data_IF_437222863979
#
_entry.id   IF_437222863979
#
_cell.length_a   1.000
_cell.length_b   1.000
_cell.length_c   1.000
_cell.angle_alpha   90.00
_cell.angle_beta   90.00
_cell.angle_gamma   90.00
#
_symmetry.space_group_name_H-M   'P 1'
#
loop_
_entity.id
_entity.type
_entity.pdbx_description
1 polymer ?
#
# COMPACT_ATOMS: atom_id res chain seq x y z
N UNK A 1 2.29 -2.03 13.80
CA UNK A 1 2.78 -3.05 12.45
C UNK A 1 3.73 -2.35 11.55
N UNK A 2 4.43 -3.60 10.86
CA UNK A 2 5.10 -3.44 9.71
C UNK A 2 4.51 -3.07 8.14
N UNK A 3 5.20 -2.47 7.47
CA UNK A 3 4.82 -1.90 6.43
C UNK A 3 4.31 -4.04 5.81
N UNK A 4 3.35 -3.67 4.79
CA UNK A 4 2.58 -5.13 3.66
C UNK A 4 3.10 -4.32 2.78
N UNK A 5 3.05 -3.27 2.22
CA UNK A 5 3.69 -2.74 0.62
C UNK A 5 4.48 -2.06 1.11
N UNK A 6 5.73 -2.41 0.01
CA UNK A 6 6.68 -1.58 -0.44
C UNK A 6 6.25 -0.08 -1.13
N UNK A 7 5.71 0.61 -0.43
CA UNK A 7 4.75 1.01 -1.75
C UNK A 7 6.01 2.52 -1.53
N UNK A 8 6.09 3.09 -3.49
CA UNK A 8 7.07 4.58 -3.22
C UNK A 8 6.64 5.92 -2.59
N UNK A 9 7.26 6.45 -1.74
CA UNK A 9 6.63 7.78 -1.08
C UNK A 9 5.73 7.98 -0.36
N UNK A 10 6.24 6.02 0.69
CA UNK A 10 5.46 6.07 1.65
C UNK A 10 5.66 6.00 2.50
N UNK A 11 4.42 6.65 4.04
CA UNK A 11 5.10 7.73 5.24
C UNK A 11 5.67 6.90 6.33
N UNK A 12 5.38 5.56 6.33
CA UNK A 12 5.72 4.92 7.27
C UNK A 12 7.15 5.27 8.78
N UNK A 13 8.03 5.79 8.14
CA UNK A 13 8.79 6.17 8.57
C UNK A 13 8.16 7.67 9.78
N UNK A 14 7.63 8.45 9.00
CA UNK A 14 6.96 9.06 10.05
C UNK A 14 5.87 9.27 10.22
N UNK A 15 5.07 8.19 10.20
CA UNK A 15 3.26 8.15 10.18
C UNK A 15 3.17 8.15 11.86
N UNK A 16 4.02 7.74 12.65
CA UNK A 16 3.77 8.12 14.64
C UNK A 16 3.57 9.81 14.26
N UNK A 17 4.62 10.28 13.74
CA UNK A 17 4.56 11.57 14.22
C UNK A 17 3.59 12.60 13.30
N UNK A 18 3.04 12.15 12.03
CA UNK A 18 1.69 12.42 11.25
C UNK A 18 0.81 12.49 12.24
N UNK A 19 0.52 11.18 12.56
CA UNK A 19 -0.44 11.02 13.60
C UNK A 19 -0.79 11.85 14.64
N UNK A 20 0.83 12.02 15.65
CA UNK A 20 0.73 12.51 16.93
C UNK A 20 0.05 14.44 16.55
N UNK A 21 -0.09 14.41 15.65
CA UNK A 21 -0.59 16.13 15.27
C UNK A 21 -2.06 16.17 15.11
N UNK A 22 -3.10 14.97 14.99
CA UNK A 22 -3.94 15.06 14.22
C UNK A 22 -5.53 15.52 15.32
N UNK A 23 -5.49 16.62 14.76
CA UNK A 23 -6.82 16.94 16.24
C UNK A 23 -7.45 15.89 16.28
N UNK A 24 -8.88 15.83 17.53
CA UNK A 24 -9.77 15.17 17.50
C UNK A 24 -10.85 15.22 16.11
N UNK A 25 -11.56 13.78 16.04
CA UNK A 25 -12.27 13.72 14.63
C UNK A 25 -12.95 12.72 15.15
N UNK A 26 -13.98 12.78 14.60
CA UNK A 26 -15.22 11.62 14.37
C UNK A 26 -14.77 10.77 13.24
N UNK A 27 -15.00 11.33 12.11
CA UNK A 27 -14.78 10.61 10.66
C UNK A 27 -13.69 10.87 10.16
N UNK A 28 -12.58 10.38 8.93
CA UNK A 28 -11.39 10.15 9.07
C UNK A 28 -11.25 9.80 7.08
N UNK A 29 -10.89 10.54 6.56
CA UNK A 29 -10.80 10.19 4.85
C UNK A 29 -9.41 10.55 4.80
N UNK A 30 -8.67 8.85 3.90
CA UNK A 30 -7.26 9.35 2.96
C UNK A 30 -7.60 9.19 1.94
N UNK A 31 -7.73 10.28 0.90
CA UNK A 31 -8.12 9.87 -0.54
C UNK A 31 -7.11 9.42 -1.70
N UNK A 32 -5.25 9.75 -0.84
CA UNK A 32 -4.17 9.39 -1.56
C UNK A 32 -3.71 7.92 -1.06
N UNK A 33 -4.09 6.72 -0.80
CA UNK A 33 -4.05 5.51 0.19
C UNK A 33 -2.87 5.15 0.39
N UNK A 34 -2.09 4.83 -1.04
CA UNK A 34 -1.04 4.25 -1.22
C UNK A 34 -0.60 3.10 -0.35
N UNK A 35 0.27 3.07 0.44
CA UNK A 35 0.46 1.54 1.31
C UNK A 35 -0.22 1.67 2.85
N UNK A 36 -0.95 2.69 2.84
CA UNK A 36 -1.96 2.70 4.35
C UNK A 36 -1.04 3.27 5.29
N UNK A 37 0.25 4.07 5.39
CA UNK A 37 1.29 4.23 6.57
C UNK A 37 0.44 5.24 7.50
N UNK A 38 -0.29 5.84 7.31
CA UNK A 38 -1.55 6.37 8.15
C UNK A 38 -2.38 6.17 8.75
N UNK A 39 -3.02 5.25 7.92
CA UNK A 39 -4.66 4.59 9.00
C UNK A 39 -3.93 3.63 9.76
N UNK A 40 -3.08 2.85 9.34
CA UNK A 40 -2.53 1.51 9.90
C UNK A 40 -1.25 1.91 11.40
N UNK A 41 -1.15 3.22 11.17
CA UNK A 41 -0.24 3.77 12.56
C UNK A 41 -1.22 4.88 13.50
N UNK A 42 -2.63 4.83 13.30
CA UNK A 42 -3.79 5.61 13.87
C UNK A 42 -4.41 4.69 14.68
N UNK A 43 -4.95 5.68 15.69
CA UNK A 43 -6.12 5.13 16.36
C UNK A 43 -7.54 4.82 15.84
N UNK A 44 -8.50 4.38 15.66
CA UNK A 44 -9.89 3.89 15.33
C UNK A 44 -10.24 5.48 14.84
N UNK A 45 -11.59 5.50 13.89
CA UNK A 45 -11.96 6.94 14.01
C UNK A 45 -13.38 6.22 14.14
N UNK A 46 -14.66 6.82 14.31
CA UNK A 46 -15.57 5.95 14.25
C UNK A 46 -16.19 5.69 12.78
N UNK A 47 -15.61 6.92 11.96
CA UNK A 47 -16.03 6.69 10.36
C UNK A 47 -14.87 6.74 9.54
N UNK A 48 -13.99 5.51 9.03
CA UNK A 48 -12.93 6.04 8.41
C UNK A 48 -12.95 5.23 7.03
N UNK A 49 -12.69 5.94 5.73
CA UNK A 49 -12.71 5.92 4.26
C UNK A 49 -11.42 6.25 3.91
N UNK A 50 -10.62 5.06 2.57
CA UNK A 50 -9.64 5.06 2.59
C UNK A 50 -10.28 5.07 0.87
N UNK A 51 -8.76 6.08 0.01
CA UNK A 51 -9.68 5.66 -1.47
C UNK A 51 -8.42 6.13 -1.98
N UNK A 52 -7.96 5.12 -3.30
CA UNK A 52 -7.12 5.65 -4.42
C UNK A 52 -7.22 5.29 -5.72
N UNK A 53 -6.58 5.83 -6.45
CA UNK A 53 -6.76 6.06 -8.03
C UNK A 53 -6.72 4.68 -8.57
N UNK A 54 -5.53 4.48 -8.21
CA UNK A 54 -4.53 2.65 -8.81
C UNK A 54 -5.77 1.68 -8.27
N UNK A 55 -6.49 1.22 -9.19
CA UNK A 55 -7.19 0.10 -8.75
C UNK A 55 -6.19 -0.97 -8.80
N UNK A 56 -5.27 -1.57 -8.71
CA UNK A 56 -3.46 -2.59 -7.66
C UNK A 56 -4.24 -2.05 -6.38
N UNK A 57 -4.31 -0.82 -6.33
CA UNK A 57 -3.81 -0.88 -4.38
C UNK A 57 -5.09 -1.35 -4.09
N UNK A 58 -6.36 -0.32 -4.82
CA UNK A 58 -7.70 -0.70 -4.03
C UNK A 58 -8.32 -2.45 -4.31
N UNK A 59 -7.77 -3.12 -5.13
CA UNK A 59 -7.96 -4.57 -5.56
C UNK A 59 -6.93 -5.24 -4.16
N UNK A 60 -6.14 -4.81 -3.85
CA UNK A 60 -4.96 -5.56 -2.90
C UNK A 60 -5.80 -5.40 -1.61
N UNK A 61 -5.87 -4.14 -0.82
CA UNK A 61 -6.74 -3.74 0.06
C UNK A 61 -7.86 -4.62 0.08
N UNK A 62 -8.85 -4.43 -1.14
CA UNK A 62 -10.16 -5.25 -1.03
C UNK A 62 -9.95 -6.95 -0.62
N UNK A 63 -9.20 -7.31 -1.12
CA UNK A 63 -8.73 -8.70 -1.00
C UNK A 63 -8.37 -9.07 0.37
N UNK A 64 -7.58 -8.11 0.49
CA UNK A 64 -6.99 -8.40 2.67
C UNK A 64 -7.74 -8.10 3.37
N UNK A 65 -9.08 -7.53 3.07
CA UNK A 65 -9.97 -7.36 3.90
C UNK A 65 -11.23 -7.84 3.98
N UNK A 66 -11.79 -8.62 2.29
CA UNK A 66 -12.77 -9.79 2.38
C UNK A 66 -12.24 -11.07 2.24
N UNK A 67 -11.03 -11.46 2.39
CA UNK A 67 -10.56 -12.52 2.49
C UNK A 67 -8.93 -12.68 2.49
N UNK A 68 -8.49 -12.37 3.74
CA UNK A 68 -7.03 -12.18 4.25
C UNK A 68 -6.49 -13.85 4.08
N UNK A 69 -7.24 -14.48 4.71
CA UNK A 69 -6.69 -16.05 4.67
C UNK A 69 -5.88 -16.86 3.38
N UNK A 70 -7.39 -16.69 2.33
CA UNK A 70 -6.94 -16.83 1.16
C UNK A 70 -5.68 -16.09 0.48
N UNK A 71 -5.62 -14.77 0.56
CA UNK A 71 -4.62 -13.60 0.02
C UNK A 71 -3.19 -14.85 0.67
N UNK A 72 -3.28 -14.29 1.99
CA UNK A 72 -1.99 -15.21 2.97
C UNK A 72 -1.55 -16.29 2.65
N UNK A 73 -2.55 -17.37 2.05
CA UNK A 73 -2.35 -18.46 1.44
C UNK A 73 -1.53 -18.44 0.71
N UNK A 74 -1.81 -17.72 -0.69
CA UNK A 74 -1.68 -17.54 -2.04
C UNK A 74 0.24 -16.98 -1.62
N UNK A 75 0.30 -16.13 -1.05
CA UNK A 75 1.61 -15.33 -0.45
C UNK A 75 2.11 -16.64 -0.02
N UNK A 76 2.15 -17.04 0.83
CA UNK A 76 3.12 -18.40 1.82
C UNK A 76 3.23 -18.96 1.15
N UNK A 77 3.21 -19.53 -0.37
CA UNK A 77 3.23 -20.39 -1.01
C UNK A 77 4.72 -20.16 -2.20
N UNK A 78 4.73 -18.85 -2.76
CA UNK A 78 5.42 -17.63 -3.26
C UNK A 78 6.96 -17.70 -2.83
N UNK A 79 8.03 -18.27 -3.66
CA UNK A 79 9.16 -18.10 -2.95
C UNK A 79 9.28 -16.58 -3.30
N UNK A 80 10.73 -16.86 -3.00
CA UNK A 80 11.62 -15.32 -3.02
C UNK A 80 12.41 -15.39 -3.74
N UNK A 81 12.06 -15.10 -5.47
CA UNK A 81 12.68 -15.83 -6.57
C UNK A 81 12.64 -14.02 -7.92
N UNK A 82 13.90 -14.20 -8.40
CA UNK A 82 13.74 -13.06 -9.69
C UNK A 82 12.74 -13.75 -10.84
N UNK A 83 12.77 -14.72 -10.79
CA UNK A 83 12.06 -15.39 -11.76
C UNK A 83 10.03 -15.12 -11.54
N UNK A 84 9.89 -15.55 -10.47
CA UNK A 84 8.86 -14.82 -10.01
C UNK A 84 8.39 -13.67 -10.08
N UNK A 85 9.57 -12.59 -9.76
CA UNK A 85 9.11 -11.32 -9.75
C UNK A 85 9.23 -10.96 -11.29
N UNK A 86 9.57 -10.92 -12.39
CA UNK A 86 9.68 -11.06 -13.64
C UNK A 86 8.15 -11.37 -14.09
N UNK A 87 7.81 -12.77 -13.75
CA UNK A 87 6.33 -13.10 -14.35
C UNK A 87 5.15 -11.68 -13.62
N UNK A 88 5.56 -11.78 -12.24
CA UNK A 88 4.69 -10.61 -11.75
C UNK A 88 4.93 -8.86 -12.55
N UNK A 89 5.91 -8.93 -12.88
CA UNK A 89 5.66 -8.22 -13.81
C UNK A 89 4.92 -8.00 -15.30
N UNK A 90 5.68 -9.51 -15.74
CA UNK A 90 4.91 -9.24 -17.31
C UNK A 90 3.24 -9.20 -16.53
N UNK A 91 2.16 -8.71 -15.42
CA UNK A 91 0.81 -8.76 -15.18
C UNK A 91 -0.10 -10.03 -16.11
N UNK A 92 0.22 -10.64 -16.17
CA UNK A 92 -0.87 -11.87 -17.17
C UNK A 92 -1.84 -12.36 -15.81
N UNK A 93 -2.00 -11.47 -15.22
CA UNK A 93 -2.72 -11.82 -14.22
C UNK A 93 -4.33 -12.61 -14.73
N UNK A 94 -4.74 -13.75 -14.50
CA UNK A 94 -6.47 -13.92 -15.30
C UNK A 94 -7.54 -13.85 -14.13
N UNK A 95 -7.70 -13.16 -13.17
CA UNK A 95 -8.48 -13.41 -12.02
C UNK A 95 -7.76 -12.03 -10.89
N UNK A 96 -8.70 -11.37 -10.27
CA UNK A 96 -8.37 -10.14 -9.32
C UNK A 96 -7.41 -10.58 -8.15
N UNK A 97 -7.66 -11.73 -7.62
CA UNK A 97 -6.66 -12.74 -6.35
C UNK A 97 -5.36 -12.57 -7.32
N UNK A 98 -5.27 -13.31 -8.18
CA UNK A 98 -3.53 -13.08 -8.77
C UNK A 98 -3.25 -11.80 -9.07
N UNK A 99 -3.44 -10.66 -9.22
CA UNK A 99 -3.64 -9.28 -9.93
C UNK A 99 -3.08 -8.98 -8.51
N UNK A 100 -3.88 -8.91 -7.03
CA UNK A 100 -3.24 -8.55 -5.88
C UNK A 100 -2.04 -8.96 -5.28
N UNK A 101 -1.54 -10.42 -5.50
CA UNK A 101 -0.92 -11.14 -5.39
C UNK A 101 0.47 -10.37 -6.21
N UNK A 102 0.22 -10.57 -7.40
CA UNK A 102 1.41 -9.69 -8.58
C UNK A 102 1.90 -8.65 -8.16
N UNK A 103 0.59 -7.56 -7.81
CA UNK A 103 1.16 -6.59 -6.91
C UNK A 103 1.93 -6.19 -5.99
N UNK A 104 1.68 -7.19 -4.71
CA UNK A 104 1.90 -7.46 -4.08
C UNK A 104 3.61 -7.86 -4.31
N UNK A 105 3.56 -9.03 -4.75
CA UNK A 105 5.03 -9.27 -4.86
C UNK A 105 5.92 -8.42 -6.10
N UNK A 106 5.16 -7.64 -6.80
CA UNK A 106 6.48 -6.14 -7.49
C UNK A 106 6.92 -5.48 -6.87
N UNK A 107 5.99 -5.03 -5.80
CA UNK A 107 6.33 -3.68 -4.87
C UNK A 107 6.87 -4.45 -3.37
N UNK A 108 7.25 -5.77 -3.09
CA UNK A 108 7.67 -6.19 -2.11
C UNK A 108 9.36 -6.63 -2.96
N UNK A 109 9.33 -7.23 -3.98
CA UNK A 109 11.19 -7.83 -4.66
C UNK A 109 11.65 -7.33 -5.36
N UNK A 110 10.67 -5.79 -5.50
CA UNK A 110 11.17 -4.76 -6.28
C UNK A 110 12.14 -3.77 -5.74
N UNK A 111 12.71 -3.00 -6.56
CA UNK A 111 13.87 -1.47 -6.25
C UNK A 111 12.86 -0.96 -6.28
N UNK A 112 11.83 -0.44 -5.67
CA UNK A 112 10.97 0.64 -5.76
C UNK A 112 10.08 0.55 -7.82
N UNK A 113 8.69 0.44 -6.90
CA UNK A 113 7.44 0.43 -8.22
C UNK A 113 7.78 1.45 -8.91
N UNK A 114 7.35 1.90 -10.13
CA UNK A 114 7.14 3.18 -10.47
C UNK A 114 5.79 3.01 -11.34
N UNK A 115 4.61 3.47 -10.61
CA UNK A 115 3.24 3.90 -11.31
C UNK A 115 3.65 4.21 -12.74
N UNK A 116 3.78 3.40 -14.17
CA UNK A 116 3.40 3.62 -15.61
C UNK A 116 4.68 4.18 -15.68
N UNK A 117 6.31 3.28 -14.98
CA UNK A 117 7.11 3.34 -15.47
C UNK A 117 7.67 1.96 -15.84
N UNK A 118 8.88 1.75 -16.32
CA UNK A 118 9.80 0.79 -16.48
C UNK A 118 9.97 -0.38 -15.36
N UNK A 119 9.48 -1.43 -15.42
CA UNK A 119 9.99 -2.39 -13.65
C UNK A 119 11.07 -1.96 -13.46
N UNK A 120 11.37 -1.31 -11.95
CA UNK A 120 12.54 -1.47 -11.23
C UNK A 120 13.36 -2.57 -11.26
N UNK A 121 14.66 -3.29 -11.01
CA UNK A 121 15.17 -4.41 -10.71
C UNK A 121 15.08 -5.15 -10.05
N UNK A 122 14.54 -6.65 -9.53
CA UNK A 122 14.68 -7.45 -8.64
C UNK A 122 15.83 -6.99 -7.64
N UNK A 123 15.25 -6.94 -6.24
CA UNK A 123 15.92 -6.84 -4.98
C UNK A 123 16.94 -8.04 -4.75
N UNK A 124 18.14 -8.37 -5.24
CA UNK A 124 19.01 -9.26 -4.23
C UNK A 124 19.53 -8.82 -3.48
N UNK A 125 19.31 -9.54 -2.63
CA UNK A 125 20.14 -9.00 -0.86
C UNK A 125 21.61 -9.97 -0.87
N UNK A 126 22.56 -9.57 -1.83
CA UNK A 126 23.82 -10.04 -1.38
C UNK A 126 24.39 -10.07 0.14
N UNK A 127 24.67 -8.74 0.56
CA UNK A 127 25.61 -8.33 1.62
C UNK A 127 24.70 -7.51 2.86
N UNK A 128 23.28 -7.67 2.88
CA UNK A 128 22.31 -7.51 4.23
C UNK A 128 22.56 -5.84 3.92
N UNK A 129 23.03 -5.30 2.89
CA UNK A 129 23.13 -4.21 3.13
C UNK A 129 22.08 -3.27 3.37
N UNK A 130 22.18 -1.61 4.25
CA UNK A 130 20.99 -1.04 5.13
C UNK A 130 19.98 -1.59 5.78
N UNK A 131 20.29 -3.25 5.81
CA UNK A 131 19.08 -4.04 7.14
C UNK A 131 18.19 -4.26 6.05
N UNK A 132 18.25 -4.22 4.46
CA UNK A 132 17.07 -4.82 3.55
C UNK A 132 17.09 -5.98 3.77
N UNK A 133 16.81 -7.03 4.79
CA UNK A 133 16.82 -8.42 4.76
C UNK A 133 15.56 -8.57 3.63
N UNK A 134 15.31 -8.94 2.31
CA UNK A 134 14.22 -8.55 1.64
C UNK A 134 13.51 -9.82 1.69
N UNK A 135 14.60 -10.77 1.41
CA UNK A 135 14.01 -11.96 1.49
C UNK A 135 13.28 -12.85 2.91
N UNK A 136 13.91 -12.28 3.90
CA UNK A 136 13.33 -12.88 5.29
C UNK A 136 11.66 -11.37 5.42
N UNK A 137 11.67 -10.19 5.30
CA UNK A 137 10.61 -9.66 5.00
C UNK A 137 9.50 -10.24 4.35
N UNK A 138 9.93 -10.82 3.30
CA UNK A 138 8.90 -11.27 2.23
C UNK A 138 8.31 -12.95 3.46
N UNK A 139 9.14 -13.25 3.94
CA UNK A 139 8.89 -14.86 4.40
C UNK A 139 7.91 -14.48 5.75
N UNK A 140 7.74 -13.44 6.24
CA UNK A 140 7.30 -12.88 7.65
C UNK A 140 5.78 -12.12 7.19
N UNK A 141 5.52 -11.93 5.69
CA UNK A 141 4.92 -10.95 5.20
C UNK A 141 3.13 -12.04 5.46
N UNK A 142 2.99 -12.67 4.99
CA UNK A 142 1.70 -13.68 5.87
C UNK A 142 1.14 -13.48 7.01
N UNK A 143 1.78 -13.41 7.85
CA UNK A 143 1.93 -13.50 9.37
C UNK A 143 1.32 -12.17 9.69
N UNK A 144 1.87 -10.93 8.82
CA UNK A 144 1.12 -9.33 8.95
C UNK A 144 0.03 -9.03 8.70
N UNK A 145 -0.65 -9.84 7.56
CA UNK A 145 -1.42 -9.44 6.37
C UNK A 145 -2.49 -9.98 7.41
N UNK A 146 -2.84 -10.59 8.57
CA UNK A 146 -3.91 -11.17 9.78
C UNK A 146 -4.17 -9.50 10.67
N UNK A 147 -3.34 -9.13 11.39
CA UNK A 147 -3.27 -7.78 11.64
C UNK A 147 -3.73 -7.00 10.64
N UNK A 148 -3.17 -6.76 10.06
CA UNK A 148 -3.62 -5.63 9.03
C UNK A 148 -5.49 -5.74 8.35
N UNK A 149 -5.57 -7.07 8.08
CA UNK A 149 -7.00 -7.11 8.34
C UNK A 149 -7.75 -6.76 8.93
N UNK A 150 -7.51 -7.38 10.13
CA UNK A 150 -7.95 -6.99 11.36
C UNK A 150 -8.55 -5.69 11.59
N UNK A 151 -7.45 -4.71 11.22
CA UNK A 151 -7.63 -3.06 11.23
C UNK A 151 -8.55 -2.31 9.92
N UNK A 152 -8.23 -3.26 8.87
CA UNK A 152 -9.28 -2.88 7.65
C UNK A 152 -10.36 -2.77 8.02
N UNK A 153 -11.35 -3.70 9.07
CA UNK A 153 -12.59 -4.04 9.55
C UNK A 153 -12.93 -3.06 9.99
N UNK A 154 -14.13 -2.52 9.26
CA UNK A 154 -15.03 -1.44 9.20
C UNK A 154 -14.66 -0.11 8.36
N UNK A 155 -13.06 0.34 7.89
CA UNK A 155 -13.17 0.93 6.97
C UNK A 155 -13.96 0.70 5.84
N UNK A 156 -14.12 2.04 4.96
CA UNK A 156 -14.98 1.95 3.59
C UNK A 156 -13.36 1.95 2.68
N UNK A 157 -13.97 1.48 1.39
CA UNK A 157 -13.41 1.46 0.32
C UNK A 157 -13.44 2.25 -1.15
N UNK A 158 -12.78 3.16 -1.04
CA UNK A 158 -13.20 3.34 -2.58
C UNK A 158 -11.69 3.69 -3.91
N UNK A 159 -12.59 3.83 -4.81
CA UNK A 159 -12.10 3.62 -6.00
C UNK A 159 -12.04 4.58 -6.91
N UNK A 160 -11.84 6.12 -6.66
CA UNK A 160 -12.37 7.09 -7.71
C UNK A 160 -11.11 8.38 -7.42
N UNK A 161 -11.53 9.36 -8.69
CA UNK A 161 -10.84 10.48 -8.15
C UNK A 161 -10.85 11.31 -7.13
N UNK A 162 -10.06 11.83 -6.21
CA UNK A 162 -9.91 12.39 -5.26
C UNK A 162 -11.11 13.67 -4.96
N UNK A 163 -10.74 14.24 -6.07
CA UNK A 163 -11.48 15.83 -6.03
C UNK A 163 -12.54 15.65 -6.19
N UNK A 164 -13.17 14.10 -6.67
CA UNK A 164 -15.00 13.96 -6.72
C UNK A 164 -15.22 13.44 -5.12
N UNK A 165 -14.32 12.86 -4.06
CA UNK A 165 -14.53 12.24 -3.47
C UNK A 165 -14.50 13.06 -1.98
N UNK A 166 -13.67 14.23 -2.09
CA UNK A 166 -13.25 14.91 -0.64
C UNK A 166 -14.46 16.26 -0.83
N UNK A 167 -15.30 16.19 -1.71
CA UNK A 167 -16.55 16.98 -1.35
C UNK A 167 -17.71 16.92 -0.99
N UNK A 168 -17.76 15.40 -0.88
CA UNK A 168 -18.59 14.72 -0.46
C UNK A 168 -18.24 14.47 1.34
N UNK A 169 -17.20 15.21 2.00
CA UNK A 169 -16.64 14.78 3.42
C UNK A 169 -16.68 16.52 4.05
N UNK A 170 -17.03 17.03 3.37
CA UNK A 170 -17.31 18.63 4.22
C UNK A 170 -18.25 18.42 4.76
N UNK A 171 -18.11 18.62 6.33
CA UNK A 171 -18.64 17.95 7.02
C UNK A 171 -17.95 18.83 8.84
N UNK A 172 -18.37 19.00 9.84
CA UNK A 172 -17.64 19.14 11.21
C UNK A 172 -17.14 18.06 11.59
N UNK A 173 -15.75 17.97 12.14
CA UNK A 173 -15.18 16.53 12.77
C UNK A 173 -14.39 15.56 11.85
N UNK A 174 -14.45 16.33 10.45
CA UNK A 174 -14.02 15.39 9.10
C UNK A 174 -12.32 15.47 9.67
N UNK A 175 -11.56 14.79 9.30
CA UNK A 175 -9.53 14.80 9.50
C UNK A 175 -9.74 14.14 8.01
N UNK A 176 -9.07 15.20 7.12
CA UNK A 176 -8.58 15.02 5.99
C UNK A 176 -7.22 14.47 5.42
N UNK A 177 -6.73 13.70 5.33
CA UNK A 177 -5.28 13.38 5.27
C UNK A 177 -4.85 13.28 3.76
N UNK A 178 -3.94 14.46 3.56
CA UNK A 178 -3.80 14.69 2.15
C UNK A 178 -2.32 14.45 2.34
N UNK A 179 -2.43 13.11 0.84
CA UNK A 179 -0.65 12.75 0.72
C UNK A 179 -0.85 12.61 -0.85
N UNK A 180 -1.08 13.54 -2.18
CA UNK A 180 -0.92 13.65 -3.13
C UNK A 180 0.35 13.17 -3.89
N UNK A 181 0.60 12.57 -5.02
CA UNK A 181 1.50 12.27 -5.87
C UNK A 181 1.98 13.75 -6.38
N UNK A 182 3.80 14.02 -5.93
CA UNK A 182 4.18 15.36 -6.33
C UNK A 182 4.01 15.38 -8.17
N UNK A 183 3.76 16.64 -8.30
CA UNK A 183 3.79 17.06 -10.17
C UNK A 183 4.85 16.94 -10.37
N UNK A 184 4.43 15.98 -11.99
CA UNK A 184 5.55 15.76 -12.78
C UNK A 184 6.64 17.43 -12.35
N UNK A 185 6.41 18.31 -12.78
CA UNK A 185 6.99 19.59 -12.60
C UNK A 185 7.99 20.15 -11.77
N UNK A 186 7.67 19.36 -10.54
CA UNK A 186 8.36 19.25 -9.01
C UNK A 186 9.41 18.57 -8.34
N UNK A 187 9.39 17.08 -9.57
CA UNK A 187 10.55 16.19 -9.61
C UNK A 187 11.54 17.34 -9.50
N UNK A 188 12.80 17.14 -8.74
CA UNK A 188 13.54 18.09 -9.06
C UNK A 188 14.66 16.65 -9.73
N UNK A 189 15.32 17.17 -10.82
CA UNK A 189 16.13 15.94 -12.01
C UNK A 189 15.71 14.77 -12.35
N UNK A 190 14.72 15.35 -13.51
CA UNK A 190 14.69 13.87 -14.78
C UNK A 190 14.61 12.33 -14.22
N UNK A 191 14.74 12.35 -12.62
CA UNK A 191 13.99 10.73 -12.11
C UNK A 191 12.66 10.73 -11.42
N UNK A 192 12.11 10.01 -13.23
CA UNK A 192 11.09 9.63 -13.12
C UNK A 192 10.68 8.29 -11.70
N UNK A 193 10.13 8.61 -10.83
CA UNK A 193 9.63 7.55 -10.12
C UNK A 193 7.93 6.55 -10.77
#
# INVERSE_FOLDING_TARGET
>A
MKSILQYPGSKWRIAKQIVSLFPPHHTYLEPYFGSGAVLFNKSRSDIETINDLDENVVNFFQWLKNDPEKLAHELWYIPYSHSVYNNAVQNKAQNSLEQAVNYCVMLNMGHGFRTGGPASGWKSDIHGRERAYAAKNWASLPSRLEEAAARLRGVQIECMPALELIPKYRYKDVLLYLDPPCLFSSRACGLQY
#
